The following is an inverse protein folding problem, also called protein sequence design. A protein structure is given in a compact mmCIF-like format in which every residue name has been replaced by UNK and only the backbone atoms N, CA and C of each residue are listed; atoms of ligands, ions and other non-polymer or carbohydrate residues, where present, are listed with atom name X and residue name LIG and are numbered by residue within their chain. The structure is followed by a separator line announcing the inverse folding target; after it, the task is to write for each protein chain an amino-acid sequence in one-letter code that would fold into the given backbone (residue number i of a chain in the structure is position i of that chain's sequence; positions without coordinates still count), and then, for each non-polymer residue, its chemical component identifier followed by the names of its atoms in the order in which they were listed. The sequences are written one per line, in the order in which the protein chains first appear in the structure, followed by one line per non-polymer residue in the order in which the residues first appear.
data_IF_284257986784
#
_entry.id   IF_284257986784
#
_cell.length_a   1.000
_cell.length_b   1.000
_cell.length_c   1.000
_cell.angle_alpha   90.00
_cell.angle_beta   90.00
_cell.angle_gamma   90.00
#
_symmetry.space_group_name_H-M   'P 1'
#
loop_
_entity.id
_entity.type
_entity.pdbx_description
1 polymer ?
#
# COMPACT_ATOMS: atom_id res chain seq x y z
N UNK A 1 -60.95 -4.55 -60.99
CA UNK A 1 -59.93 -5.28 -62.12
C UNK A 1 -58.24 -4.72 -62.75
N UNK A 2 -57.37 -5.42 -62.57
CA UNK A 2 -56.17 -4.96 -62.93
C UNK A 2 -55.42 -3.62 -62.27
N UNK A 3 -54.09 -3.44 -62.03
CA UNK A 3 -53.17 -4.05 -61.49
C UNK A 3 -52.24 -3.40 -61.01
N UNK A 4 -51.41 -3.65 -59.88
CA UNK A 4 -50.38 -2.65 -59.43
C UNK A 4 -49.07 -3.49 -60.58
N UNK A 5 -48.61 -2.72 -61.16
CA UNK A 5 -47.10 -3.38 -62.08
C UNK A 5 -45.92 -2.72 -60.94
N UNK A 6 -44.97 -3.87 -60.10
CA UNK A 6 -44.14 -3.19 -60.52
C UNK A 6 -42.73 -3.48 -61.28
N UNK A 7 -41.78 -2.49 -61.03
CA UNK A 7 -40.63 -3.37 -61.90
C UNK A 7 -39.53 -2.41 -60.40
N UNK A 8 -38.50 -3.50 -61.04
CA UNK A 8 -37.51 -3.39 -59.56
C UNK A 8 -36.09 -3.04 -60.70
N UNK A 9 -35.17 -2.41 -60.05
CA UNK A 9 -33.46 -2.51 -60.07
C UNK A 9 -33.14 -2.05 -58.94
N UNK A 10 -32.30 -2.91 -58.12
CA UNK A 10 -30.66 -2.46 -58.00
C UNK A 10 -30.17 -1.60 -56.96
N UNK A 11 -29.64 -1.88 -55.77
CA UNK A 11 -28.62 -1.53 -54.94
C UNK A 11 -27.67 -0.29 -54.98
N UNK A 12 -27.34 0.65 -54.05
CA UNK A 12 -26.08 0.78 -53.60
C UNK A 12 -26.32 1.08 -52.13
N UNK A 13 -25.94 0.51 -51.28
CA UNK A 13 -25.18 0.64 -49.87
C UNK A 13 -24.37 1.97 -49.94
N UNK A 14 -24.47 2.85 -48.76
CA UNK A 14 -23.91 4.13 -48.50
C UNK A 14 -23.72 4.45 -47.57
N UNK A 15 -23.28 2.97 -46.21
CA UNK A 15 -22.78 3.55 -44.90
C UNK A 15 -21.97 4.78 -44.98
N UNK A 16 -22.23 6.05 -44.40
CA UNK A 16 -21.04 7.20 -43.99
C UNK A 16 -20.74 6.67 -42.68
N UNK A 17 -19.46 6.18 -43.07
CA UNK A 17 -18.43 5.79 -41.96
C UNK A 17 -17.53 7.31 -42.21
N UNK A 18 -18.11 7.87 -41.22
CA UNK A 18 -17.25 8.92 -40.67
C UNK A 18 -15.98 8.58 -40.47
N UNK A 19 -14.59 8.20 -40.52
CA UNK A 19 -13.36 8.19 -40.75
C UNK A 19 -12.99 8.93 -39.10
N UNK A 20 -13.13 9.09 -37.86
CA UNK A 20 -12.53 9.62 -36.78
C UNK A 20 -11.25 9.18 -37.04
N UNK A 21 -10.49 9.89 -37.35
CA UNK A 21 -8.73 9.99 -37.27
C UNK A 21 -8.30 9.81 -35.57
N UNK A 22 -8.24 8.82 -35.17
CA UNK A 22 -7.81 8.83 -33.86
C UNK A 22 -6.39 8.95 -33.44
N UNK A 23 -5.91 9.98 -33.35
CA UNK A 23 -4.73 10.70 -32.88
C UNK A 23 -4.65 10.11 -31.93
N UNK A 24 -4.32 8.52 -31.96
CA UNK A 24 -3.58 8.05 -30.20
C UNK A 24 -2.52 9.05 -30.10
N UNK A 25 -2.74 9.74 -29.08
CA UNK A 25 -1.73 10.45 -28.55
C UNK A 25 -1.15 9.75 -27.55
N UNK A 26 0.58 9.29 -27.91
CA UNK A 26 1.37 8.92 -27.26
C UNK A 26 1.03 8.91 -25.58
N UNK A 27 0.91 8.16 -24.89
CA UNK A 27 0.66 8.35 -23.27
C UNK A 27 1.60 8.76 -23.11
N UNK A 28 1.76 10.09 -22.52
CA UNK A 28 3.18 10.22 -21.45
C UNK A 28 3.52 9.22 -20.74
N UNK A 29 4.71 8.19 -20.79
CA UNK A 29 4.78 7.39 -19.70
C UNK A 29 4.41 8.32 -18.57
N UNK A 30 3.36 7.43 -17.59
CA UNK A 30 2.99 8.06 -16.36
C UNK A 30 4.62 8.11 -15.43
N UNK A 31 4.83 9.77 -15.28
CA UNK A 31 5.95 10.34 -14.31
C UNK A 31 5.93 9.30 -12.98
N UNK A 32 7.42 8.27 -12.24
CA UNK A 32 7.00 7.49 -11.11
C UNK A 32 7.11 8.68 -10.21
N UNK A 33 5.43 8.49 -10.07
CA UNK A 33 5.14 9.13 -8.72
C UNK A 33 5.23 7.96 -7.77
N UNK A 34 5.41 8.27 -6.82
CA UNK A 34 5.89 7.19 -5.88
C UNK A 34 4.51 6.75 -5.57
N UNK A 35 3.78 5.65 -5.29
CA UNK A 35 2.44 5.27 -4.82
C UNK A 35 2.28 5.60 -3.78
N UNK A 36 0.92 5.83 -3.30
CA UNK A 36 -0.16 6.20 -1.92
C UNK A 36 -0.97 5.90 -1.83
N UNK A 37 -1.35 5.85 -0.31
CA UNK A 37 -2.87 5.94 -0.23
C UNK A 37 -3.34 6.94 0.89
N UNK A 38 -4.34 7.04 1.42
CA UNK A 38 -4.86 7.99 2.50
C UNK A 38 -4.91 7.34 3.50
N UNK A 39 -5.37 8.11 4.79
CA UNK A 39 -5.49 7.57 6.11
C UNK A 39 -6.26 8.75 7.13
N UNK A 40 -7.59 8.04 7.56
CA UNK A 40 -8.50 9.29 8.47
C UNK A 40 -8.27 8.68 9.72
N UNK A 41 -7.64 9.60 10.40
CA UNK A 41 -7.33 9.64 11.87
C UNK A 41 -8.39 9.83 12.92
N UNK A 42 -9.43 9.86 12.12
CA UNK A 42 -10.61 9.67 12.71
C UNK A 42 -10.87 8.52 13.26
N UNK A 43 -11.61 8.09 12.16
CA UNK A 43 -12.22 6.68 11.65
C UNK A 43 -11.31 5.57 12.23
N UNK A 44 -9.40 5.77 12.02
CA UNK A 44 -8.95 5.08 12.17
C UNK A 44 -8.67 3.97 11.21
N UNK A 45 -9.02 4.71 9.26
CA UNK A 45 -9.34 3.75 8.20
C UNK A 45 -8.33 4.21 7.43
N UNK A 46 -8.00 3.01 6.53
CA UNK A 46 -6.92 3.71 5.17
C UNK A 46 -8.19 4.16 3.83
N UNK A 47 -7.94 5.07 3.02
CA UNK A 47 -8.52 5.95 2.28
C UNK A 47 -7.85 5.51 0.97
N UNK A 48 -8.46 5.66 -0.37
CA UNK A 48 -8.06 5.78 -1.62
C UNK A 48 -7.89 7.33 -2.22
N UNK A 49 -8.85 8.49 -1.49
CA UNK A 49 -8.88 9.32 -1.71
C UNK A 49 -7.94 10.61 -0.50
N UNK A 50 -8.08 11.38 -0.39
CA UNK A 50 -8.02 12.37 0.76
C UNK A 50 -8.59 13.15 0.82
N UNK A 51 -9.89 12.81 1.30
CA UNK A 51 -10.86 12.85 2.04
C UNK A 51 -11.84 11.50 2.70
N UNK A 52 -12.26 11.65 3.69
CA UNK A 52 -13.16 10.74 3.96
C UNK A 52 -14.71 10.62 3.46
N UNK A 53 -15.48 9.81 3.47
CA UNK A 53 -16.84 9.63 3.06
C UNK A 53 -17.41 9.25 4.64
N UNK A 54 -16.97 9.38 5.30
CA UNK A 54 -17.44 8.61 7.12
C UNK A 54 -17.23 9.86 8.00
N UNK A 55 -16.29 10.10 8.12
CA UNK A 55 -15.87 11.58 8.76
C UNK A 55 -15.07 12.58 7.65
N UNK A 56 -15.61 13.87 8.51
CA UNK A 56 -14.74 15.28 7.99
C UNK A 56 -13.47 15.24 8.13
N UNK A 57 -12.91 14.70 9.53
CA UNK A 57 -11.72 14.15 9.83
C UNK A 57 -10.52 14.50 9.06
N UNK A 58 -9.40 14.98 10.00
CA UNK A 58 -8.00 14.92 9.26
C UNK A 58 -7.65 13.83 8.71
N UNK A 59 -6.82 14.00 7.43
CA UNK A 59 -6.67 12.96 6.60
C UNK A 59 -4.89 12.77 5.92
N UNK A 60 -4.40 11.82 6.87
CA UNK A 60 -2.50 11.53 6.78
C UNK A 60 -2.66 11.05 5.19
N UNK A 61 -1.58 11.13 4.51
CA UNK A 61 -1.16 10.94 3.21
C UNK A 61 0.07 9.75 3.70
N UNK A 62 -0.25 8.19 2.81
CA UNK A 62 0.84 7.44 3.23
C UNK A 62 1.26 7.40 1.91
N UNK A 63 2.88 7.74 2.43
CA UNK A 63 3.85 7.25 1.03
C UNK A 63 4.12 5.89 1.01
N UNK A 64 3.88 5.00 -0.25
CA UNK A 64 4.17 3.41 -0.22
C UNK A 64 5.90 3.48 -1.36
N UNK A 65 6.81 2.29 -0.40
CA UNK A 65 7.64 2.23 -1.51
C UNK A 65 7.47 1.16 -2.54
N UNK A 66 7.95 1.27 -3.09
CA UNK A 66 8.19 -0.09 -4.64
C UNK A 66 6.89 0.76 -5.54
N UNK A 67 5.88 -0.53 -5.86
CA UNK A 67 5.18 -0.55 -6.67
C UNK A 67 3.69 -0.34 -6.23
N UNK A 68 3.64 -0.75 -4.71
CA UNK A 68 1.95 0.17 -4.28
C UNK A 68 1.08 -0.98 -3.96
N UNK A 69 1.60 -1.90 -3.42
CA UNK A 69 1.11 -3.56 -3.78
C UNK A 69 0.37 -3.72 -2.61
N UNK A 70 -0.78 -2.74 -1.58
CA UNK A 70 -0.61 -2.48 -0.64
C UNK A 70 -2.08 -3.47 -0.15
N UNK A 71 -2.39 -4.00 0.62
CA UNK A 71 -3.49 -4.79 1.56
C UNK A 71 -3.46 -5.40 2.96
N UNK A 72 -4.85 -5.82 3.23
CA UNK A 72 -5.05 -5.96 4.71
C UNK A 72 -4.26 -7.13 5.13
N UNK A 73 -3.18 -6.72 6.21
CA UNK A 73 -2.91 -7.73 7.03
C UNK A 73 -3.85 -9.22 7.42
N UNK A 74 -3.36 -9.98 6.67
CA UNK A 74 -4.24 -11.06 7.27
C UNK A 74 -3.95 -11.78 8.53
N UNK A 75 -4.96 -12.36 9.39
CA UNK A 75 -4.70 -13.20 10.42
C UNK A 75 -3.54 -13.86 10.65
N UNK A 76 -3.51 -14.72 9.40
CA UNK A 76 -2.09 -15.53 9.92
C UNK A 76 -0.66 -14.40 10.06
N UNK A 77 -0.82 -13.25 8.94
CA UNK A 77 0.44 -12.49 8.96
C UNK A 77 0.37 -11.78 10.35
N UNK A 78 -0.18 -11.31 10.46
CA UNK A 78 -0.65 -10.58 12.13
C UNK A 78 -0.41 -11.49 13.62
N UNK A 79 -0.57 -12.44 13.16
CA UNK A 79 0.04 -13.88 14.23
C UNK A 79 1.60 -13.71 14.38
N UNK A 80 1.83 -13.79 13.12
CA UNK A 80 3.59 -13.91 12.96
C UNK A 80 4.34 -12.62 13.31
N UNK A 81 3.96 -11.54 13.04
CA UNK A 81 4.09 -10.07 13.12
C UNK A 81 3.94 -10.09 14.76
N UNK A 82 2.73 -10.21 15.47
CA UNK A 82 2.56 -10.11 16.65
C UNK A 82 3.28 -11.21 18.21
N UNK A 83 3.70 -12.28 17.05
CA UNK A 83 4.47 -13.15 18.00
C UNK A 83 6.07 -12.99 17.83
N UNK A 84 6.61 -12.16 16.77
CA UNK A 84 7.63 -11.56 17.04
C UNK A 84 8.20 -10.45 17.67
N UNK A 85 7.09 -9.55 17.57
CA UNK A 85 6.94 -8.09 18.47
C UNK A 85 7.17 -9.20 20.24
N UNK A 86 6.30 -9.43 20.18
CA UNK A 86 6.52 -10.40 22.03
C UNK A 86 7.56 -11.08 21.84
N UNK A 87 8.12 -11.83 21.36
CA UNK A 87 9.80 -12.20 21.49
C UNK A 87 10.61 -11.57 21.48
N UNK A 88 10.77 -10.94 20.63
CA UNK A 88 12.22 -9.56 20.64
C UNK A 88 12.15 -8.41 21.48
N UNK A 89 10.71 -8.16 21.41
CA UNK A 89 10.21 -6.83 22.20
C UNK A 89 9.43 -6.80 23.68
N UNK A 90 9.18 -8.49 23.84
CA UNK A 90 8.25 -8.34 25.22
C UNK A 90 7.10 -7.82 25.02
N UNK A 91 6.66 -7.11 24.31
CA UNK A 91 5.32 -6.63 24.29
C UNK A 91 4.40 -6.39 22.38
N UNK A 92 3.06 -6.37 22.30
CA UNK A 92 2.70 -6.26 20.94
C UNK A 92 2.12 -4.72 21.01
N UNK A 93 2.48 -3.78 20.87
CA UNK A 93 1.82 -2.21 20.67
C UNK A 93 0.68 -2.05 19.71
N UNK A 94 0.85 -2.75 18.64
CA UNK A 94 0.29 -2.90 17.49
C UNK A 94 -1.36 -3.51 18.03
N UNK A 95 -1.54 -4.25 18.55
CA UNK A 95 -3.10 -5.15 19.38
C UNK A 95 -3.70 -5.09 18.03
N UNK A 96 -5.07 -4.84 18.38
CA UNK A 96 -5.89 -4.83 18.00
C UNK A 96 -6.41 -4.02 16.23
N UNK A 97 -5.26 -2.66 16.11
CA UNK A 97 -5.15 -2.24 15.12
C UNK A 97 -5.55 -2.79 14.05
N UNK A 98 -5.68 -2.05 12.87
CA UNK A 98 -5.59 -2.12 11.14
C UNK A 98 -4.43 -2.11 11.25
N UNK A 99 -3.86 -3.62 10.73
CA UNK A 99 -2.33 -3.69 10.00
C UNK A 99 -2.80 -3.97 8.48
N UNK A 100 -1.74 -2.79 7.41
CA UNK A 100 -1.23 -2.67 5.99
C UNK A 100 -0.18 -3.00 6.00
N UNK A 101 -0.59 -4.57 5.04
CA UNK A 101 1.44 -4.56 4.10
C UNK A 101 1.50 -4.01 2.96
N UNK A 102 2.70 -3.37 2.53
CA UNK A 102 2.72 -3.07 1.40
C UNK A 102 3.90 -3.98 0.78
N UNK A 103 3.81 -4.79 -0.41
CA UNK A 103 5.09 -5.60 -0.44
C UNK A 103 6.22 -4.90 -1.22
N UNK A 104 7.26 -4.74 -1.09
CA UNK A 104 8.63 -4.25 -1.14
C UNK A 104 9.71 -4.95 -1.77
N UNK A 105 10.28 -4.69 -2.32
CA UNK A 105 11.82 -5.67 -2.92
C UNK A 105 12.44 -5.92 -1.95
N UNK A 106 12.85 -7.59 -1.76
CA UNK A 106 13.61 -8.43 -0.57
C UNK A 106 13.92 -9.89 -1.29
N UNK A 107 14.83 -10.27 -0.96
CA UNK A 107 15.38 -11.77 -1.33
C UNK A 107 13.90 -12.92 -1.44
N UNK A 108 12.69 -12.88 -0.66
CA UNK A 108 11.93 -13.55 -0.33
C UNK A 108 10.52 -12.56 -0.07
N UNK A 109 9.35 -12.70 0.66
CA UNK A 109 8.54 -12.12 0.81
C UNK A 109 8.95 -11.36 1.81
N UNK A 110 8.87 -10.06 1.41
CA UNK A 110 8.99 -9.16 2.20
C UNK A 110 7.97 -7.24 2.12
N UNK A 111 7.70 -7.11 3.33
CA UNK A 111 6.41 -6.72 3.38
C UNK A 111 6.59 -5.24 4.36
N UNK A 112 6.14 -3.95 3.83
CA UNK A 112 6.60 -2.96 4.89
C UNK A 112 5.20 -2.85 5.74
N UNK A 113 5.37 -2.94 7.16
CA UNK A 113 4.08 -2.59 7.83
C UNK A 113 3.78 -1.37 8.13
N UNK A 114 2.55 -1.16 7.94
CA UNK A 114 1.90 0.49 7.79
C UNK A 114 0.76 0.09 9.18
N UNK A 115 0.47 0.82 10.04
CA UNK A 115 -0.39 0.51 11.02
C UNK A 115 -0.61 2.64 11.60
N UNK A 116 -1.88 2.62 11.61
CA UNK A 116 -2.15 3.97 11.61
C UNK A 116 -2.40 5.08 10.57
N UNK A 117 -1.48 4.46 9.60
CA UNK A 117 -0.99 5.70 8.70
C UNK A 117 0.24 5.66 8.67
N UNK A 118 0.93 5.24 9.76
CA UNK A 118 2.52 5.22 10.03
C UNK A 118 3.17 3.72 9.52
N UNK A 119 4.15 4.20 8.76
CA UNK A 119 5.49 3.03 8.42
C UNK A 119 5.80 2.66 9.92
N UNK A 120 5.73 1.32 10.57
CA UNK A 120 6.27 0.94 11.61
C UNK A 120 7.36 0.19 11.43
N UNK A 121 7.39 -0.41 10.42
CA UNK A 121 8.79 -1.39 9.78
C UNK A 121 8.13 -2.23 8.22
N UNK A 122 9.58 -3.63 8.84
CA UNK A 122 9.40 -4.23 7.67
C UNK A 122 9.56 -5.77 8.33
N UNK A 123 8.15 -6.59 8.04
CA UNK A 123 8.29 -8.11 7.96
C UNK A 123 8.73 -8.69 6.93
N UNK A 124 9.64 -9.36 6.75
CA UNK A 124 10.59 -10.06 5.90
C UNK A 124 10.59 -11.26 6.26
N UNK A 125 11.17 -12.50 5.36
CA UNK A 125 11.00 -13.62 5.68
C UNK A 125 13.16 -13.95 5.18
N UNK A 126 13.16 -14.19 6.37
CA UNK A 126 14.86 -14.20 6.52
C UNK A 126 15.23 -15.52 5.71
N UNK A 127 16.08 -16.09 4.56
CA UNK A 127 16.18 -16.92 3.87
C UNK A 127 17.59 -17.72 4.59
N UNK A 128 18.43 -17.22 5.07
CA UNK A 128 19.45 -17.95 6.56
C UNK A 128 19.08 -18.62 7.52
N UNK A 129 17.81 -17.78 8.20
CA UNK A 129 17.83 -18.34 9.35
C UNK A 129 16.16 -19.05 9.32
N UNK A 130 15.67 -18.84 7.98
CA UNK A 130 14.40 -20.20 7.82
C UNK A 130 13.52 -19.48 8.98
N UNK A 131 13.29 -18.25 8.79
CA UNK A 131 12.25 -17.82 9.64
C UNK A 131 12.16 -16.09 9.74
N UNK A 132 10.62 -15.79 10.00
CA UNK A 132 10.67 -14.03 9.88
C UNK A 132 11.36 -13.40 10.68
N UNK A 133 11.43 -12.06 10.34
CA UNK A 133 11.83 -11.30 10.51
C UNK A 133 11.25 -9.99 11.19
N UNK A 134 11.38 -8.74 11.99
CA UNK A 134 10.79 -7.64 11.90
C UNK A 134 11.40 -6.46 12.29
N UNK A 135 12.07 -5.93 11.25
CA UNK A 135 12.60 -4.31 11.53
C UNK A 135 11.79 -3.22 11.81
N UNK A 136 11.79 -2.65 13.19
CA UNK A 136 11.08 -1.45 13.31
C UNK A 136 11.76 -0.30 12.70
N UNK A 137 10.71 0.31 11.67
CA UNK A 137 11.51 1.58 11.19
C UNK A 137 11.31 2.82 12.54
N UNK A 138 11.97 4.01 12.09
CA UNK A 138 12.37 4.69 13.59
C UNK A 138 10.88 4.90 13.91
N UNK A 139 9.93 5.17 13.31
CA UNK A 139 8.56 5.26 14.05
C UNK A 139 8.14 3.97 14.80
N UNK A 140 8.57 3.08 14.19
CA UNK A 140 7.63 2.01 15.12
C UNK A 140 9.21 1.73 16.04
N UNK A 141 10.37 2.05 16.11
CA UNK A 141 11.10 1.83 17.19
C UNK A 141 11.06 2.92 18.71
N UNK A 142 10.00 4.41 18.20
CA UNK A 142 9.79 4.93 19.05
C UNK A 142 8.46 4.12 19.67
N UNK A 143 7.13 3.82 19.07
CA UNK A 143 6.35 2.91 19.12
C UNK A 143 6.32 2.17 20.54
N UNK A 144 7.57 1.16 19.96
CA UNK A 144 8.04 0.02 20.90
C UNK A 144 8.75 0.83 22.34
N UNK A 145 9.40 2.22 22.13
CA UNK A 145 10.26 2.03 23.08
C UNK A 145 9.63 2.71 24.10
N UNK A 146 8.43 3.36 24.10
CA UNK A 146 7.35 3.80 24.90
C UNK A 146 6.73 2.78 25.76
N UNK A 147 7.20 1.48 25.22
CA UNK A 147 6.37 0.46 26.44
C UNK A 147 7.39 -0.85 26.36
N UNK A 148 8.26 -1.20 25.59
CA UNK A 148 9.33 -2.23 25.83
C UNK A 148 10.40 -2.30 26.79
N UNK A 149 10.56 -2.99 27.54
CA UNK A 149 11.66 -3.10 28.58
C UNK A 149 12.87 -3.73 27.82
N UNK A 150 13.04 -4.43 26.96
CA UNK A 150 14.00 -4.92 26.23
C UNK A 150 14.62 -4.19 25.10
N UNK A 151 15.87 -4.84 24.31
CA UNK A 151 16.26 -4.28 22.98
C UNK A 151 16.82 -2.88 23.01
N UNK A 152 16.77 -1.91 24.59
CA UNK A 152 16.87 -0.83 24.73
C UNK A 152 18.63 -0.36 25.08
N UNK A 153 19.05 0.26 24.15
CA UNK A 153 20.46 0.78 25.03
C UNK A 153 20.81 2.13 25.19
N UNK A 154 21.09 2.48 26.61
CA UNK A 154 21.34 4.07 26.79
C UNK A 154 22.73 4.40 26.55
N UNK A 155 22.98 5.31 25.41
CA UNK A 155 24.03 6.37 25.25
C UNK A 155 24.25 7.48 25.50
N UNK A 156 25.34 7.49 26.27
CA UNK A 156 25.60 8.60 26.97
C UNK A 156 26.86 9.25 25.86
N UNK A 157 26.68 10.65 25.73
CA UNK A 157 27.52 11.73 25.07
C UNK A 157 28.56 11.51 25.69
N UNK A 158 29.91 11.25 25.42
CA UNK A 158 31.27 11.13 25.01
C UNK A 158 31.52 12.25 24.29
N UNK A 159 32.89 12.82 24.12
CA UNK A 159 33.84 13.85 23.86
C UNK A 159 34.82 13.58 22.92
N UNK A 160 34.46 12.02 22.48
CA UNK A 160 34.81 11.18 21.08
C UNK A 160 33.79 10.78 20.05
N UNK A 161 34.08 10.88 18.97
CA UNK A 161 33.17 10.01 17.98
C UNK A 161 33.17 8.83 18.01
N UNK A 162 32.13 8.12 18.03
CA UNK A 162 32.28 6.46 17.59
C UNK A 162 32.91 6.60 16.49
N UNK A 163 33.91 5.49 15.89
CA UNK A 163 34.84 5.59 15.48
C UNK A 163 34.28 4.24 14.32
#
# INVERSE_FOLDING_TARGET
MHLKKADSRMHKSSSNKGVRDQKKGFRKPAGHENPRIFWCNECNVPLLKPKCGSCDGEVLEVKLSGSGDVRFCSPYEREVLGNLLLSEYGCDPIGPHIVLLNKIPGDDKTDEVIVDGLNVGVLFYDMYQMDYRFEPSGVGAQLLHSVTGSKTVFLKKTKSHLN
#
